data_IF_303225042123
#
_entry.id   IF_303225042123
#
_cell.length_a   1.000
_cell.length_b   1.000
_cell.length_c   1.000
_cell.angle_alpha   90.00
_cell.angle_beta   90.00
_cell.angle_gamma   90.00
#
_symmetry.space_group_name_H-M   'P 1'
#
loop_
_entity.id
_entity.type
_entity.pdbx_description
1 polymer ?
#
# COMPACT_ATOMS: atom_id res chain seq x y z
N UNK A 1 -1.23 14.20 -6.79
CA UNK A 1 -2.41 14.43 -7.71
C UNK A 1 -3.14 13.47 -7.91
N UNK A 2 -2.33 11.69 -7.71
CA UNK A 2 -3.24 10.68 -7.56
C UNK A 2 -4.15 10.25 -6.91
N UNK A 3 -4.27 10.84 -5.66
CA UNK A 3 -5.84 10.69 -4.51
C UNK A 3 -7.07 11.83 -5.15
N UNK A 4 -6.96 12.31 -5.91
CA UNK A 4 -7.88 13.25 -6.34
C UNK A 4 -8.46 12.70 -7.37
N UNK A 5 -8.13 11.95 -8.27
CA UNK A 5 -8.58 11.46 -9.51
C UNK A 5 -9.92 9.87 -8.97
N UNK A 6 -8.82 9.36 -7.76
CA UNK A 6 -10.20 8.48 -6.73
C UNK A 6 -11.66 9.60 -6.15
N UNK A 7 -11.10 10.70 -5.53
CA UNK A 7 -12.30 10.86 -5.14
C UNK A 7 -13.15 11.53 -6.37
N UNK A 8 -12.90 11.67 -7.53
CA UNK A 8 -13.70 12.27 -9.12
C UNK A 8 -14.54 11.50 -9.54
N UNK A 9 -13.72 9.73 -9.63
CA UNK A 9 -14.41 8.58 -9.81
C UNK A 9 -15.28 8.00 -8.69
N UNK A 10 -15.23 7.98 -7.64
CA UNK A 10 -16.16 7.75 -6.38
C UNK A 10 -17.03 8.99 -6.53
N UNK A 11 -17.48 10.00 -6.64
CA UNK A 11 -18.63 11.59 -6.66
C UNK A 11 -19.17 10.22 -7.78
N UNK A 12 -18.91 10.21 -9.49
CA UNK A 12 -19.28 9.82 -10.36
C UNK A 12 -20.08 8.49 -9.68
N UNK A 13 -19.27 7.19 -9.15
CA UNK A 13 -19.89 5.91 -9.09
C UNK A 13 -20.99 6.45 -8.10
N UNK A 14 -21.14 7.43 -7.02
CA UNK A 14 -22.54 7.93 -6.49
C UNK A 14 -23.54 8.28 -6.97
N UNK A 15 -22.99 9.08 -8.06
CA UNK A 15 -23.93 9.34 -8.52
C UNK A 15 -25.08 8.25 -9.68
N UNK A 16 -24.04 7.68 -9.98
CA UNK A 16 -24.52 6.05 -10.60
C UNK A 16 -25.46 5.48 -9.60
N UNK A 17 -25.05 4.91 -8.84
CA UNK A 17 -25.67 4.51 -7.86
C UNK A 17 -27.06 4.85 -6.97
N UNK A 18 -26.92 5.86 -6.93
CA UNK A 18 -28.36 7.20 -6.67
C UNK A 18 -29.18 7.23 -7.91
N UNK A 19 -28.61 7.15 -9.19
CA UNK A 19 -29.51 7.17 -10.47
C UNK A 19 -30.44 5.26 -10.17
N UNK A 20 -30.13 4.43 -10.01
CA UNK A 20 -29.97 3.13 -10.22
C UNK A 20 -30.96 2.91 -8.78
N UNK A 21 -30.93 3.55 -7.49
CA UNK A 21 -31.69 3.31 -6.58
C UNK A 21 -33.14 4.34 -6.72
N UNK A 22 -33.08 5.48 -7.48
CA UNK A 22 -34.24 5.73 -7.95
C UNK A 22 -34.97 5.21 -8.66
N UNK A 23 -34.25 4.72 -10.14
CA UNK A 23 -35.40 3.85 -10.95
C UNK A 23 -35.83 2.35 -10.27
N UNK A 24 -35.22 2.17 -9.47
CA UNK A 24 -35.47 0.75 -9.10
C UNK A 24 -36.22 0.87 -7.51
N UNK A 25 -36.45 2.21 -7.36
CA UNK A 25 -37.32 2.12 -6.21
C UNK A 25 -38.70 1.47 -5.94
N UNK A 26 -39.20 0.66 -6.76
CA UNK A 26 -40.45 -0.18 -7.07
C UNK A 26 -40.01 -1.12 -5.62
N UNK A 27 -41.25 -1.38 -4.68
CA UNK A 27 -41.26 -2.39 -3.98
C UNK A 27 -41.74 -3.53 -4.17
N UNK A 28 -40.66 -4.69 -4.14
CA UNK A 28 -40.98 -5.90 -4.29
C UNK A 28 -41.28 -7.03 -3.20
N UNK A 29 -41.39 -7.95 -3.10
CA UNK A 29 -41.72 -8.62 -1.97
C UNK A 29 -40.47 -9.63 -1.41
N UNK A 30 -39.62 -9.40 -0.68
CA UNK A 30 -38.76 -10.26 -0.27
C UNK A 30 -38.90 -10.56 0.89
N UNK A 31 -38.44 -12.39 0.39
CA UNK A 31 -38.69 -13.26 1.96
C UNK A 31 -37.28 -13.46 2.62
N UNK A 32 -37.40 -12.67 3.91
CA UNK A 32 -36.55 -12.82 4.97
C UNK A 32 -36.49 -13.88 5.95
N UNK A 33 -35.51 -14.16 6.63
CA UNK A 33 -35.08 -15.02 7.45
C UNK A 33 -36.26 -15.76 8.47
N UNK A 34 -36.98 -14.61 8.94
CA UNK A 34 -37.93 -14.27 9.80
C UNK A 34 -39.51 -13.82 9.52
N UNK A 35 -39.62 -13.47 8.33
CA UNK A 35 -41.23 -13.54 7.74
C UNK A 35 -40.82 -12.66 6.19
N UNK A 36 -42.27 -11.85 5.37
CA UNK A 36 -41.84 -11.27 4.31
C UNK A 36 -42.31 -10.30 4.22
N UNK A 37 -41.90 -9.16 3.74
CA UNK A 37 -41.76 -7.58 3.56
C UNK A 37 -41.36 -6.93 2.29
N UNK A 38 -42.26 -5.90 1.89
CA UNK A 38 -41.75 -5.08 0.63
C UNK A 38 -40.87 -4.31 0.83
N UNK A 39 -39.46 -4.24 0.03
CA UNK A 39 -38.23 -3.36 -0.03
C UNK A 39 -38.26 -3.26 -1.59
N UNK A 40 -37.76 -2.38 -1.84
CA UNK A 40 -36.79 -2.02 -3.18
C UNK A 40 -35.90 -2.95 -3.01
N UNK A 41 -35.33 -3.32 -4.70
CA UNK A 41 -34.29 -4.52 -4.37
C UNK A 41 -32.83 -4.06 -4.52
N UNK A 42 -32.97 -2.77 -4.93
CA UNK A 42 -31.39 -2.06 -4.68
C UNK A 42 -31.30 -2.34 -2.81
N UNK A 43 -31.85 -2.08 -2.25
CA UNK A 43 -31.56 -2.09 -0.73
C UNK A 43 -31.03 -3.61 -0.41
N UNK A 44 -31.68 -4.65 -1.15
CA UNK A 44 -31.34 -6.01 -0.65
C UNK A 44 -29.72 -6.35 -1.80
N UNK A 45 -29.37 -5.75 -2.90
CA UNK A 45 -28.64 -6.08 -3.62
C UNK A 45 -27.38 -4.81 -2.48
N UNK A 46 -27.47 -3.88 -2.09
CA UNK A 46 -26.58 -2.64 -1.53
C UNK A 46 -26.12 -3.82 -0.07
N UNK A 47 -27.00 -3.87 0.48
CA UNK A 47 -26.70 -4.71 1.76
C UNK A 47 -25.76 -6.53 1.62
N UNK A 48 -26.39 -7.22 0.27
CA UNK A 48 -25.36 -8.04 -0.08
C UNK A 48 -24.08 -7.57 -0.34
N UNK A 49 -24.30 -6.67 -1.35
CA UNK A 49 -22.21 -6.26 -1.35
C UNK A 49 -21.78 -5.59 -0.44
N UNK A 50 -22.02 -4.99 0.42
CA UNK A 50 -21.99 -3.95 1.83
C UNK A 50 -21.05 -5.15 2.89
N UNK A 51 -22.01 -6.62 2.36
CA UNK A 51 -21.73 -7.75 3.56
C UNK A 51 -20.24 -8.60 3.30
N UNK A 52 -20.86 -8.75 1.72
CA UNK A 52 -19.36 -9.18 1.02
C UNK A 52 -17.85 -8.10 1.13
N UNK A 53 -18.28 -7.26 0.76
CA UNK A 53 -16.90 -5.88 1.27
C UNK A 53 -16.74 -6.56 2.79
N UNK A 54 -17.45 -6.59 3.63
CA UNK A 54 -17.05 -6.33 5.22
C UNK A 54 -16.15 -7.73 5.34
N UNK A 55 -16.83 -8.52 4.81
CA UNK A 55 -15.90 -10.00 4.88
C UNK A 55 -14.71 -9.99 3.90
N UNK A 56 -14.62 -9.28 3.19
CA UNK A 56 -13.15 -9.57 2.56
C UNK A 56 -12.35 -8.55 2.97
N UNK A 57 -12.57 -7.46 3.71
CA UNK A 57 -11.80 -6.57 4.48
C UNK A 57 -11.24 -6.86 5.57
N UNK A 58 -12.43 -7.81 6.02
CA UNK A 58 -11.88 -8.29 7.34
C UNK A 58 -10.54 -9.54 7.44
N UNK A 59 -10.90 -10.25 6.19
CA UNK A 59 -9.88 -10.79 5.66
C UNK A 59 -8.73 -10.35 5.14
N UNK A 60 -9.01 -9.60 4.58
CA UNK A 60 -7.67 -8.24 4.45
C UNK A 60 -7.24 -7.82 5.77
N UNK A 61 -7.76 -7.14 6.46
CA UNK A 61 -7.03 -7.07 7.47
C UNK A 61 -6.07 -8.01 8.73
N UNK A 62 -6.54 -9.34 8.55
CA UNK A 62 -5.88 -10.29 9.06
C UNK A 62 -4.75 -10.34 8.57
N UNK A 63 -4.72 -10.66 7.15
CA UNK A 63 -3.10 -10.39 6.51
C UNK A 63 -2.26 -9.06 6.15
N UNK A 64 -2.90 -8.08 6.16
CA UNK A 64 -2.08 -7.12 6.87
C UNK A 64 -1.46 -6.89 8.08
N UNK A 65 -2.28 -7.40 8.91
CA UNK A 65 -1.98 -7.24 10.42
C UNK A 65 -0.40 -8.74 10.52
N UNK A 66 -0.52 -9.73 9.64
CA UNK A 66 0.62 -10.86 10.04
C UNK A 66 2.07 -10.20 9.01
N UNK A 67 1.63 -9.38 7.73
CA UNK A 67 2.63 -8.82 7.02
C UNK A 67 3.22 -7.72 7.57
N UNK A 68 2.84 -6.62 8.41
CA UNK A 68 2.84 -5.64 9.40
C UNK A 68 4.25 -6.75 10.16
N UNK A 69 3.83 -7.96 11.09
CA UNK A 69 4.51 -8.01 11.97
C UNK A 69 5.44 -8.95 11.52
N UNK A 70 5.40 -9.70 10.26
CA UNK A 70 6.76 -9.79 9.93
C UNK A 70 7.73 -8.70 9.04
N UNK A 71 7.25 -7.90 8.69
CA UNK A 71 7.85 -6.71 8.38
C UNK A 71 8.67 -6.40 9.35
N UNK A 72 8.50 -6.21 10.37
CA UNK A 72 8.66 -5.68 11.59
C UNK A 72 9.86 -6.65 12.41
N UNK A 73 9.46 -7.54 11.59
CA UNK A 73 10.85 -8.73 12.46
C UNK A 73 12.07 -8.54 11.45
N UNK A 74 11.85 -9.04 10.20
CA UNK A 74 12.61 -8.72 9.02
C UNK A 74 13.49 -7.74 9.06
N UNK A 75 12.49 -6.30 9.41
CA UNK A 75 13.41 -5.31 9.84
C UNK A 75 14.27 -5.11 10.73
N UNK A 76 14.20 -5.58 11.96
CA UNK A 76 15.31 -5.81 13.64
C UNK A 76 16.14 -6.95 13.10
N UNK A 77 15.84 -7.77 12.09
CA UNK A 77 16.92 -8.62 11.67
C UNK A 77 17.60 -8.47 10.14
N UNK A 78 17.55 -7.31 9.63
CA UNK A 78 18.16 -6.41 8.90
C UNK A 78 19.54 -5.67 9.72
N UNK A 79 18.47 -4.97 10.53
CA UNK A 79 19.30 -3.86 11.37
C UNK A 79 20.39 -4.51 12.15
N UNK A 80 20.62 -5.54 12.69
CA UNK A 80 21.51 -6.38 13.52
C UNK A 80 22.40 -6.98 12.73
N UNK A 81 22.26 -7.69 11.38
CA UNK A 81 23.01 -7.96 10.71
C UNK A 81 24.05 -6.60 9.86
N UNK A 82 23.07 -5.57 9.47
CA UNK A 82 23.83 -4.48 9.45
C UNK A 82 24.98 -4.32 10.26
N UNK A 83 24.32 -4.28 12.22
CA UNK A 83 25.46 -3.64 12.98
C UNK A 83 26.56 -4.60 13.21
N UNK A 84 26.50 -6.10 13.37
CA UNK A 84 27.19 -7.20 13.19
C UNK A 84 27.88 -7.62 11.95
N UNK A 85 27.66 -6.89 11.02
CA UNK A 85 28.58 -7.18 9.73
C UNK A 85 29.27 -5.90 10.14
N UNK A 86 30.48 -6.12 10.65
CA UNK A 86 31.13 -4.57 10.77
C UNK A 86 31.54 -3.86 9.53
N UNK A 87 31.48 -2.31 9.24
CA UNK A 87 31.80 -1.50 8.35
C UNK A 87 32.78 -2.64 7.60
N UNK A 88 32.42 -2.79 6.38
CA UNK A 88 33.78 -3.09 5.59
C UNK A 88 34.23 -1.86 4.80
N UNK A 89 35.43 -1.30 5.39
CA UNK A 89 35.61 0.11 4.63
C UNK A 89 35.16 0.32 3.41
N UNK A 90 34.92 1.56 3.17
CA UNK A 90 34.45 1.51 1.37
C UNK A 90 35.68 1.68 1.02
N UNK A 91 35.99 0.35 -0.29
CA UNK A 91 37.35 0.42 -1.16
C UNK A 91 37.16 1.30 -2.15
N UNK A 92 36.10 2.24 -1.84
CA UNK A 92 36.44 3.36 -3.02
C UNK A 92 36.78 4.59 -3.11
N UNK A 93 37.69 4.63 -1.99
CA UNK A 93 38.64 5.71 -1.72
C UNK A 93 40.53 5.60 -1.21
N UNK A 94 40.70 4.98 -1.88
CA UNK A 94 42.41 4.36 -1.60
C UNK A 94 42.77 4.54 -3.07
N UNK A 95 41.55 4.81 -3.80
CA UNK A 95 42.68 4.83 -5.50
C UNK A 95 42.23 6.47 -6.41
N UNK A 96 42.85 7.53 -5.79
CA UNK A 96 42.81 8.84 -6.16
C UNK A 96 43.38 9.68 -5.42
N UNK A 97 44.31 9.20 -4.71
CA UNK A 97 45.61 10.09 -4.01
C UNK A 97 47.25 9.52 -4.63
N UNK A 98 47.61 8.91 -5.58
CA UNK A 98 49.13 8.19 -5.63
C UNK A 98 49.46 8.24 -7.19
N UNK A 99 49.12 9.59 -7.99
CA UNK A 99 49.80 9.52 -9.13
C UNK A 99 50.03 11.17 -9.73
N UNK A 100 50.07 11.68 -8.92
CA UNK A 100 50.35 13.54 -9.49
C UNK A 100 51.46 13.99 -7.91
N UNK A 101 53.03 13.66 -8.18
CA UNK A 101 54.00 14.51 -7.62
C UNK A 101 55.26 14.20 -7.53
N UNK A 102 55.93 13.71 -8.82
CA UNK A 102 57.06 13.48 -9.11
C UNK A 102 57.74 14.34 -10.79
N UNK A 103 57.51 15.27 -10.22
CA UNK A 103 58.43 15.76 -11.39
C UNK A 103 59.23 17.14 -10.58
N UNK A 104 60.52 17.09 -10.41
CA UNK A 104 61.08 18.16 -9.70
C UNK A 104 62.14 17.48 -8.80
N UNK A 105 63.29 16.87 -9.26
CA UNK A 105 64.49 16.53 -9.19
C UNK A 105 65.17 18.14 -9.44
N UNK A 106 65.44 19.21 -8.41
CA UNK A 106 66.69 20.47 -8.77
C UNK A 106 67.50 19.62 -7.93
N UNK A 107 68.52 19.36 -9.02
CA UNK A 107 70.14 18.85 -8.25
C UNK A 107 70.84 20.07 -8.09
N UNK A 108 71.48 20.60 -7.37
CA UNK A 108 72.24 21.82 -7.22
C UNK A 108 73.03 21.45 -5.95
N UNK A 109 73.80 20.93 -5.61
CA UNK A 109 75.03 20.78 -5.15
C UNK A 109 76.31 20.56 -6.40
N UNK A 110 77.15 22.00 -6.15
CA UNK A 110 78.50 22.53 -6.64
C UNK A 110 78.30 22.92 -8.19
#
# INVERSE_FOLDING_TARGET
MRGQTYVIFAIIFVIIVAIFAVINVDPVEVNYLFGTGEAPLIFVILFSVLMGGIIMASVGVVKVFRLQRENKTLRKENEQLKNTSAPIPDVTQSSSAATKEEDGIDDNQV
#
